data_IF_935669481988
#
_entry.id   IF_935669481988
#
_cell.length_a   1.000
_cell.length_b   1.000
_cell.length_c   1.000
_cell.angle_alpha   90.00
_cell.angle_beta   90.00
_cell.angle_gamma   90.00
#
_symmetry.space_group_name_H-M   'P 1'
#
loop_
_entity.id
_entity.type
_entity.pdbx_description
1 polymer ?
#
# COMPACT_ATOMS: atom_id res chain seq x y z
N UNK A 1 37.22 51.73 12.15
CA UNK A 1 35.84 51.21 12.39
C UNK A 1 34.97 50.66 11.28
N UNK A 2 34.58 49.50 11.27
CA UNK A 2 34.34 48.66 9.83
C UNK A 2 32.67 49.42 10.08
N UNK A 3 32.10 49.89 8.74
CA UNK A 3 30.71 50.25 8.53
C UNK A 3 30.13 48.51 8.15
N UNK A 4 29.48 48.33 9.52
CA UNK A 4 28.18 47.14 9.33
C UNK A 4 27.77 47.79 8.39
N UNK A 5 27.37 46.88 7.02
CA UNK A 5 26.21 46.97 5.87
C UNK A 5 25.10 46.29 6.02
N UNK A 6 23.98 46.67 6.70
CA UNK A 6 22.77 46.21 6.92
C UNK A 6 21.92 46.26 5.32
N UNK A 7 21.61 45.04 5.22
CA UNK A 7 20.81 44.48 4.30
C UNK A 7 19.66 45.48 3.87
N UNK A 8 19.76 45.86 2.81
CA UNK A 8 18.26 46.68 2.06
C UNK A 8 16.88 46.14 2.18
N UNK A 9 15.94 47.11 2.02
CA UNK A 9 14.25 46.18 1.39
C UNK A 9 13.80 45.57 0.78
N UNK A 10 14.73 46.17 -0.36
CA UNK A 10 14.72 45.00 -1.68
C UNK A 10 15.06 43.34 -1.40
N UNK A 11 16.51 43.85 -1.26
CA UNK A 11 17.34 42.78 -0.94
C UNK A 11 16.48 41.91 0.24
N UNK A 12 15.84 42.28 1.38
CA UNK A 12 15.19 41.17 2.27
C UNK A 12 14.09 40.60 1.72
N UNK A 13 13.24 41.61 1.35
CA UNK A 13 12.32 41.14 0.24
C UNK A 13 12.35 40.31 -1.08
N UNK A 14 13.05 40.24 -1.80
CA UNK A 14 13.62 39.01 -2.53
C UNK A 14 14.12 38.23 -1.71
N UNK A 15 15.04 37.78 -0.70
CA UNK A 15 15.36 37.02 -0.07
C UNK A 15 13.81 36.05 0.18
N UNK A 16 13.02 36.86 1.13
CA UNK A 16 11.67 35.96 1.29
C UNK A 16 11.12 36.05 0.47
N UNK A 17 11.14 36.55 -0.73
CA UNK A 17 10.55 35.81 -1.67
C UNK A 17 10.31 34.29 -2.48
N UNK A 18 12.18 34.24 -2.34
CA UNK A 18 12.93 33.09 -3.01
C UNK A 18 12.62 32.28 -1.91
N UNK A 19 12.79 32.12 -0.36
CA UNK A 19 12.61 31.31 0.46
C UNK A 19 10.72 30.42 0.43
N UNK A 20 10.33 31.58 -0.16
CA UNK A 20 8.67 31.62 -0.44
C UNK A 20 8.62 30.51 -1.34
N UNK A 21 8.99 30.32 -2.63
CA UNK A 21 9.07 29.92 -3.55
C UNK A 21 9.73 28.75 -3.35
N UNK A 22 10.78 28.47 -2.97
CA UNK A 22 11.13 26.96 -2.63
C UNK A 22 10.82 26.38 -1.44
N UNK A 23 9.96 26.95 -0.61
CA UNK A 23 9.30 26.25 0.63
C UNK A 23 7.83 25.50 -0.19
N UNK A 24 7.30 26.17 -1.05
CA UNK A 24 5.86 26.15 -1.61
C UNK A 24 6.35 25.06 -2.13
N UNK A 25 7.39 24.18 -3.40
CA UNK A 25 7.64 23.83 -4.03
C UNK A 25 8.36 22.42 -3.66
N UNK A 26 8.70 22.46 -2.75
CA UNK A 26 9.20 21.54 -1.13
C UNK A 26 7.97 20.97 -0.40
N UNK A 27 6.85 21.99 -0.32
CA UNK A 27 6.14 21.20 0.16
C UNK A 27 5.10 20.38 -0.51
N UNK A 28 4.52 20.98 -1.88
CA UNK A 28 4.14 20.00 -3.03
C UNK A 28 5.08 18.90 -3.50
N UNK A 29 6.14 18.77 -3.20
CA UNK A 29 7.16 17.44 -3.75
C UNK A 29 6.98 16.34 -3.12
N UNK A 30 7.00 16.78 -1.39
CA UNK A 30 6.85 16.06 -0.20
C UNK A 30 5.48 15.68 -0.17
N UNK A 31 4.02 16.01 0.07
CA UNK A 31 2.90 15.56 -0.45
C UNK A 31 2.88 14.31 -1.56
N UNK A 32 3.15 15.02 -2.88
CA UNK A 32 3.25 13.87 -3.87
C UNK A 32 3.94 12.26 -3.73
N UNK A 33 5.29 12.75 -2.64
CA UNK A 33 6.12 11.40 -2.34
C UNK A 33 5.21 10.51 -1.16
N UNK A 34 5.20 11.30 -0.35
CA UNK A 34 4.25 10.59 0.71
C UNK A 34 3.15 10.02 0.34
N UNK A 35 2.40 10.31 -0.68
CA UNK A 35 0.88 9.76 -1.29
C UNK A 35 1.83 8.25 -1.93
N UNK A 36 2.85 8.56 -2.31
CA UNK A 36 3.37 7.59 -3.04
C UNK A 36 4.28 6.24 -1.96
N UNK A 37 4.50 6.69 -0.87
CA UNK A 37 4.68 5.98 0.13
C UNK A 37 3.67 5.12 0.85
N UNK A 38 2.84 6.08 1.23
CA UNK A 38 1.49 5.37 1.44
C UNK A 38 1.15 4.26 0.81
N UNK A 39 1.09 4.83 -0.15
CA UNK A 39 0.08 3.73 -1.67
C UNK A 39 1.37 2.28 -1.39
N UNK A 40 2.87 2.29 -1.74
CA UNK A 40 3.35 1.35 -1.47
C UNK A 40 3.65 0.46 -0.09
N UNK A 41 3.28 1.25 1.56
CA UNK A 41 3.69 0.95 1.99
C UNK A 41 1.98 -0.85 2.45
N UNK A 42 0.98 -0.11 1.48
CA UNK A 42 -0.09 -0.84 1.82
C UNK A 42 0.31 -2.18 0.89
N UNK A 43 0.90 -2.00 -0.41
CA UNK A 43 0.96 -2.96 -1.39
C UNK A 43 1.73 -3.84 -0.54
N UNK A 44 3.06 -3.78 0.33
CA UNK A 44 3.61 -4.16 0.66
C UNK A 44 3.15 -5.46 2.27
N UNK A 45 2.35 -4.09 2.69
CA UNK A 45 1.33 -4.69 3.79
C UNK A 45 0.53 -6.47 3.41
N UNK A 46 -0.59 -5.89 2.25
CA UNK A 46 -1.28 -7.05 1.48
C UNK A 46 -0.31 -7.77 0.67
N UNK A 47 1.06 -7.62 0.48
CA UNK A 47 1.85 -8.90 0.41
C UNK A 47 2.51 -9.82 1.43
N UNK A 48 3.03 -9.62 2.75
CA UNK A 48 3.03 -9.68 3.57
C UNK A 48 2.41 -10.81 4.38
N UNK A 49 0.92 -9.69 4.44
CA UNK A 49 -0.02 -10.74 5.13
C UNK A 49 -0.70 -11.98 3.94
N UNK A 50 -0.53 -12.01 2.68
CA UNK A 50 -0.71 -12.60 2.05
C UNK A 50 0.37 -14.30 1.84
N UNK A 51 1.75 -13.65 2.42
CA UNK A 51 2.31 -14.60 2.45
C UNK A 51 2.27 -15.62 4.12
N UNK A 52 2.29 -14.67 5.28
CA UNK A 52 1.72 -14.78 6.12
C UNK A 52 0.85 -15.88 6.01
N UNK A 53 -0.44 -15.86 5.56
CA UNK A 53 -1.92 -16.49 5.24
C UNK A 53 -0.83 -18.41 4.02
N UNK A 54 -0.34 -18.19 3.16
CA UNK A 54 0.60 -19.14 2.20
C UNK A 54 1.57 -19.75 3.43
N UNK A 55 2.19 -18.97 4.30
CA UNK A 55 3.34 -20.16 5.33
C UNK A 55 2.56 -20.72 6.08
N UNK A 56 1.43 -20.08 7.07
CA UNK A 56 0.51 -20.87 7.70
C UNK A 56 -0.69 -22.02 7.00
N UNK A 57 -0.84 -22.02 5.94
CA UNK A 57 -1.63 -22.95 5.26
C UNK A 57 -0.74 -23.86 5.32
N UNK A 58 0.40 -23.40 4.68
CA UNK A 58 1.53 -25.08 4.40
C UNK A 58 1.23 -25.85 6.24
N UNK A 59 1.65 -24.87 7.12
CA UNK A 59 2.38 -25.68 8.27
C UNK A 59 1.34 -25.90 9.02
N UNK A 60 -0.29 -25.50 8.46
CA UNK A 60 -1.20 -26.34 9.33
C UNK A 60 -2.11 -26.70 8.88
N UNK A 61 -1.66 -27.31 7.62
CA UNK A 61 -2.39 -28.01 6.40
C UNK A 61 -4.13 -27.12 6.19
N UNK A 62 -4.04 -26.14 6.21
CA UNK A 62 -5.53 -25.65 6.52
C UNK A 62 -5.77 -24.53 5.26
N UNK A 63 -6.75 -24.56 4.94
CA UNK A 63 -7.24 -23.62 3.67
C UNK A 63 -7.37 -22.17 4.08
N UNK A 64 -6.92 -21.30 3.24
CA UNK A 64 -7.18 -19.67 3.79
C UNK A 64 -7.86 -19.22 2.29
N UNK A 65 -8.87 -19.31 2.36
CA UNK A 65 -9.72 -18.13 1.74
C UNK A 65 -9.89 -16.81 1.55
N UNK A 66 -9.29 -15.62 0.51
CA UNK A 66 -9.56 -14.55 0.97
C UNK A 66 -10.32 -13.47 0.83
N UNK A 67 -11.28 -12.94 1.72
CA UNK A 67 -12.69 -12.60 1.30
C UNK A 67 -11.80 -10.70 2.02
N UNK A 68 -12.78 -9.52 0.41
CA UNK A 68 -12.79 -8.10 1.33
C UNK A 68 -14.09 -7.89 1.76
N UNK A 69 -14.04 -8.05 3.26
CA UNK A 69 -15.07 -7.46 3.76
C UNK A 69 -15.14 -5.47 3.97
N UNK A 70 -16.50 -4.80 3.72
CA UNK A 70 -16.66 -3.33 3.82
C UNK A 70 -17.75 -3.73 4.86
N UNK A 71 -17.08 -3.13 6.08
CA UNK A 71 -18.25 -2.84 6.74
C UNK A 71 -17.90 -1.34 7.33
N UNK A 72 -18.83 -0.79 8.17
CA UNK A 72 -18.78 0.52 9.04
C UNK A 72 -17.43 0.92 9.80
N UNK A 73 -16.47 -0.20 10.28
CA UNK A 73 -15.54 0.13 10.86
C UNK A 73 -14.52 0.49 9.40
N UNK A 74 -14.51 -0.13 8.39
CA UNK A 74 -13.64 0.43 7.54
C UNK A 74 -13.80 -1.02 6.54
N UNK A 75 -12.51 -0.79 5.72
CA UNK A 75 -12.65 -1.78 4.49
C UNK A 75 -11.01 -3.34 5.33
N UNK A 76 -11.47 -4.57 5.15
CA UNK A 76 -10.52 -5.60 5.50
C UNK A 76 -10.64 -6.91 4.87
N UNK A 77 -9.10 -7.04 4.32
CA UNK A 77 -8.98 -8.71 4.07
C UNK A 77 -8.98 -9.40 5.18
N UNK A 78 -9.90 -10.53 5.29
CA UNK A 78 -9.56 -11.64 6.07
C UNK A 78 -9.72 -13.12 5.42
N UNK A 79 -9.34 -13.95 5.89
CA UNK A 79 -8.90 -15.27 5.45
C UNK A 79 -9.94 -16.23 6.14
N UNK A 80 -10.82 -16.53 5.44
CA UNK A 80 -12.04 -17.81 5.44
C UNK A 80 -11.89 -18.34 7.11
N UNK A 81 -10.75 -18.32 7.96
CA UNK A 81 -10.64 -19.23 9.33
C UNK A 81 -11.22 -18.02 10.48
N UNK A 82 -11.62 -16.90 10.01
CA UNK A 82 -12.10 -15.90 10.61
C UNK A 82 -13.65 -15.20 9.99
N UNK A 83 -14.25 -14.71 11.53
CA UNK A 83 -15.37 -13.92 10.75
C UNK A 83 -15.66 -12.59 11.13
N UNK A 84 -15.64 -11.82 10.51
CA UNK A 84 -15.57 -10.47 10.86
C UNK A 84 -14.54 -9.79 10.64
N UNK A 85 -14.27 -8.48 10.51
CA UNK A 85 -12.87 -7.87 10.91
C UNK A 85 -12.37 -7.46 12.18
N UNK A 86 -12.19 -8.12 12.44
CA UNK A 86 -11.37 -8.27 14.28
C UNK A 86 -9.75 -7.91 14.24
N UNK A 87 -9.97 -6.82 14.73
CA UNK A 87 -8.32 -5.66 14.92
C UNK A 87 -7.31 -6.43 15.24
N UNK A 88 -7.41 -8.10 16.16
CA UNK A 88 -6.07 -8.26 17.47
C UNK A 88 -6.05 -9.47 16.27
N UNK A 89 -6.61 -9.60 15.37
CA UNK A 89 -6.48 -11.26 14.89
C UNK A 89 -5.29 -11.00 13.56
N UNK A 90 -4.53 -12.01 13.59
CA UNK A 90 -3.43 -12.02 12.46
C UNK A 90 -3.96 -12.43 10.82
N UNK A 91 -5.07 -12.83 11.33
CA UNK A 91 -5.76 -13.60 9.48
C UNK A 91 -6.95 -12.19 9.48
N UNK A 92 -6.59 -11.01 9.62
CA UNK A 92 -7.23 -10.16 9.25
C UNK A 92 -6.62 -9.14 9.21
N UNK A 93 -6.24 -8.35 7.72
CA UNK A 93 -5.46 -7.46 7.54
C UNK A 93 -6.64 -5.95 7.48
N UNK A 94 -6.08 -5.06 8.31
CA UNK A 94 -6.29 -3.07 7.78
C UNK A 94 -5.48 -2.83 6.93
N UNK A 95 -6.02 -2.01 6.37
CA UNK A 95 -5.36 -0.97 5.86
C UNK A 95 -4.33 -0.28 6.27
N UNK A 96 -3.32 0.35 6.83
CA UNK A 96 -2.70 1.57 7.60
C UNK A 96 -3.59 2.77 7.34
N UNK A 97 -3.51 2.99 5.66
CA UNK A 97 -4.06 4.25 4.97
C UNK A 97 -5.08 4.46 4.50
N UNK A 98 -6.00 5.39 5.27
CA UNK A 98 -7.52 5.38 3.93
C UNK A 98 -7.73 5.72 3.15
N UNK A 99 -6.46 6.53 2.72
CA UNK A 99 -6.72 6.97 1.41
C UNK A 99 -6.17 6.06 0.48
N UNK A 100 -5.68 4.52 0.59
CA UNK A 100 -5.58 3.75 -0.14
C UNK A 100 -6.92 2.76 -0.32
N UNK A 101 -7.50 2.68 -1.28
CA UNK A 101 -8.08 1.98 -1.37
C UNK A 101 -8.28 0.15 -2.11
N UNK A 102 -8.65 -0.64 -1.61
CA UNK A 102 -8.53 -2.05 -2.59
C UNK A 102 -9.61 -1.74 -3.51
N UNK A 103 -9.81 -1.84 -4.70
CA UNK A 103 -10.35 -1.73 -5.63
C UNK A 103 -10.84 -2.94 -6.55
N UNK A 104 -10.09 -4.15 -6.63
CA UNK A 104 -10.31 -5.65 -7.22
C UNK A 104 -9.57 -6.29 -6.24
N UNK A 105 -10.30 -7.77 -6.45
CA UNK A 105 -9.76 -8.48 -5.61
C UNK A 105 -10.43 -10.35 -6.56
N UNK A 106 -9.28 -10.86 -7.35
CA UNK A 106 -10.17 -12.13 -7.69
C UNK A 106 -10.78 -13.04 -6.94
N UNK A 107 -12.30 -13.33 -7.59
CA UNK A 107 -13.05 -14.09 -6.77
C UNK A 107 -12.42 -15.91 -6.19
N UNK A 108 -12.12 -16.54 -4.91
CA UNK A 108 -12.10 -17.43 -4.48
C UNK A 108 -9.89 -17.32 -4.70
N UNK A 109 -9.41 -16.36 -4.47
CA UNK A 109 -7.99 -16.30 -4.34
C UNK A 109 -7.70 -16.68 -2.96
N UNK A 110 -6.91 -17.38 -2.49
CA UNK A 110 -6.76 -18.55 -1.26
C UNK A 110 -5.37 -19.15 -1.72
N UNK A 111 -5.37 -19.58 -0.51
CA UNK A 111 -4.22 -20.96 -0.31
C UNK A 111 -4.55 -21.89 0.65
N UNK A 112 -4.09 -23.26 -0.35
CA UNK A 112 -4.43 -24.60 0.09
C UNK A 112 -3.08 -25.17 0.96
N UNK A 113 -3.28 -26.00 2.27
CA UNK A 113 -2.46 -26.46 3.04
C UNK A 113 -2.08 -27.82 2.17
N UNK A 114 -2.81 -28.66 1.69
CA UNK A 114 -2.46 -29.52 0.46
C UNK A 114 -1.96 -29.73 -0.57
N UNK A 115 -0.42 -29.87 -0.06
CA UNK A 115 1.07 -29.47 -1.67
C UNK A 115 1.00 -28.02 -2.09
N UNK A 116 0.89 -27.73 -0.82
CA UNK A 116 1.51 -25.57 -0.48
C UNK A 116 0.79 -25.15 -2.03
N UNK A 117 -0.29 -25.19 -2.84
CA UNK A 117 -0.86 -24.38 -3.66
C UNK A 117 -2.07 -23.50 -3.64
N UNK A 118 -2.17 -22.70 -4.46
CA UNK A 118 -3.33 -21.32 -4.53
C UNK A 118 -3.77 -21.74 -5.70
N UNK A 119 -4.95 -21.36 -5.28
CA UNK A 119 -5.96 -20.17 -6.30
C UNK A 119 -5.34 -19.07 -6.74
N UNK A 120 -4.70 -19.20 -7.87
CA UNK A 120 -4.14 -17.75 -8.82
C UNK A 120 -4.99 -16.31 -8.97
N UNK A 121 -4.81 -15.45 -8.69
CA UNK A 121 -5.10 -13.98 -8.40
C UNK A 121 -4.34 -13.29 -8.17
N UNK A 122 -5.30 -11.52 -8.38
CA UNK A 122 -4.80 -10.50 -8.03
C UNK A 122 -5.64 -9.97 -7.07
N UNK A 123 -4.69 -8.90 -6.32
CA UNK A 123 -5.51 -7.50 -5.49
C UNK A 123 -5.07 -6.18 -5.85
N UNK A 124 -6.06 -5.43 -6.63
CA UNK A 124 -5.48 -4.13 -7.14
C UNK A 124 -5.58 -3.55 -5.95
N UNK A 125 -4.71 -2.13 -5.50
CA UNK A 125 -4.53 -1.34 -4.77
C UNK A 125 -4.49 -0.35 -5.59
N UNK A 126 -5.31 0.98 -5.24
CA UNK A 126 -4.93 1.93 -5.93
C UNK A 126 -5.40 3.17 -4.66
N UNK A 127 -4.83 4.65 -5.16
CA UNK A 127 -4.55 6.00 -4.36
C UNK A 127 -4.61 6.76 -5.86
N UNK A 128 -4.21 8.45 -4.98
CA UNK A 128 -4.33 9.92 -5.93
C UNK A 128 -3.11 9.45 -6.95
N UNK A 129 -1.78 8.20 -5.97
CA UNK A 129 -0.95 8.63 -6.10
C UNK A 129 -0.64 7.50 -7.94
N UNK A 130 -1.00 6.77 -7.53
CA UNK A 130 -1.16 5.35 -8.55
C UNK A 130 -1.83 4.19 -8.53
N UNK A 131 -1.65 3.18 -8.78
CA UNK A 131 -1.95 1.57 -8.41
C UNK A 131 -1.27 0.79 -8.54
N UNK A 132 -1.15 -0.36 -7.53
CA UNK A 132 0.11 -1.21 -7.65
C UNK A 132 -0.60 -3.06 -7.47
N UNK A 133 -0.69 -3.78 -8.08
CA UNK A 133 -1.14 -5.26 -8.25
C UNK A 133 -0.23 -5.90 -7.37
N UNK A 134 -0.76 -6.66 -6.59
CA UNK A 134 -0.42 -8.24 -5.71
C UNK A 134 -0.91 -9.30 -6.79
N UNK A 135 -0.14 -10.02 -7.33
CA UNK A 135 -0.29 -10.96 -7.95
C UNK A 135 -0.03 -12.44 -7.31
N UNK A 136 -0.82 -13.36 -7.59
CA UNK A 136 -0.37 -14.93 -6.59
C UNK A 136 -0.23 -15.34 -8.01
N UNK A 137 0.24 -16.26 -8.15
CA UNK A 137 0.26 -17.28 -9.26
C UNK A 137 -0.72 -19.05 -8.54
N UNK A 138 -0.55 -20.01 -9.58
CA UNK A 138 -0.89 -21.28 -9.22
C UNK A 138 -0.06 -21.70 -8.04
N UNK A 139 1.25 -21.70 -7.94
CA UNK A 139 1.93 -22.25 -7.36
C UNK A 139 2.54 -21.59 -6.05
N UNK A 140 1.78 -20.79 -5.51
CA UNK A 140 1.16 -19.75 -4.26
C UNK A 140 2.61 -18.15 -4.82
N UNK A 141 3.06 -18.23 -5.68
CA UNK A 141 4.45 -17.20 -5.74
C UNK A 141 3.62 -15.85 -5.67
N UNK A 142 4.07 -15.14 -4.50
CA UNK A 142 3.52 -13.44 -4.77
C UNK A 142 4.52 -12.54 -5.20
N UNK A 143 3.80 -11.89 -6.32
CA UNK A 143 4.44 -10.66 -6.91
C UNK A 143 4.26 -9.29 -6.60
N UNK A 144 4.36 -8.00 -6.67
CA UNK A 144 3.77 -6.98 -6.61
C UNK A 144 4.56 -5.97 -7.77
N UNK A 145 3.29 -5.41 -8.33
CA UNK A 145 3.64 -4.93 -9.92
C UNK A 145 3.43 -3.44 -9.84
N UNK A 146 3.73 -2.79 -10.04
CA UNK A 146 3.05 -1.28 -10.66
C UNK A 146 2.78 -1.07 -12.14
N UNK A 147 1.63 -0.69 -11.96
CA UNK A 147 0.33 -0.52 -13.01
C UNK A 147 0.88 0.53 -14.13
N UNK A 148 1.74 1.56 -13.33
CA UNK A 148 2.58 2.84 -14.49
C UNK A 148 3.51 2.50 -14.67
N UNK A 149 4.26 1.44 -14.59
CA UNK A 149 5.65 1.31 -15.39
C UNK A 149 4.83 0.30 -16.74
N UNK A 150 5.07 0.96 -17.72
CA UNK A 150 4.30 -0.12 -19.08
C UNK A 150 4.56 -1.50 -19.55
N UNK A 151 5.38 -2.50 -18.69
CA UNK A 151 5.33 -3.91 -18.77
C UNK A 151 4.39 -4.68 -18.14
N UNK A 152 3.55 -5.10 -18.91
CA UNK A 152 2.16 -5.79 -18.79
C UNK A 152 2.25 -6.46 -17.10
N UNK A 153 1.28 -6.22 -16.19
CA UNK A 153 1.08 -7.08 -14.82
C UNK A 153 0.75 -8.38 -15.52
N UNK A 154 1.19 -9.48 -15.84
CA UNK A 154 0.81 -10.29 -15.78
C UNK A 154 0.91 -11.72 -15.23
#
# INVERSE_FOLDING_TARGET
>A
MKKENGFTLIETLVAISLVVILSATGLHGWDSWQRQQRLWQTAVQIRDYLVFLRNDANRHNRDHHITLQRDEAGVCLLSSVVQGCVKESAFVLIPLWADVAITELTPSLGFYGLRDTAWAGRIRVKSRAGEWLIIVSNGGRIRMCNASEGGGCQ
#
